data_IF_238842598172
#
_entry.id   IF_238842598172
#
_cell.length_a   1.000
_cell.length_b   1.000
_cell.length_c   1.000
_cell.angle_alpha   90.00
_cell.angle_beta   90.00
_cell.angle_gamma   90.00
#
_symmetry.space_group_name_H-M   'P 1'
#
loop_
_entity.id
_entity.type
_entity.pdbx_description
1 polymer ?
#
# COMPACT_ATOMS: atom_id res chain seq x y z
N UNK A 1 0.91 5.93 13.45
CA UNK A 1 -0.56 5.36 12.86
C UNK A 1 -0.70 4.07 13.36
N UNK A 2 -1.69 3.92 14.22
CA UNK A 2 -2.02 2.23 14.87
C UNK A 2 -2.03 1.12 13.82
N UNK A 3 -1.48 0.11 13.73
CA UNK A 3 -1.54 -1.17 13.63
C UNK A 3 -2.69 -1.74 13.32
N UNK A 4 -3.62 -1.80 12.41
CA UNK A 4 -5.21 -2.27 12.66
C UNK A 4 -5.08 -3.94 13.31
N UNK A 5 -4.14 -4.34 12.72
CA UNK A 5 -4.20 -5.75 13.40
C UNK A 5 -2.73 -5.92 15.22
N UNK A 6 -3.32 -4.69 15.77
CA UNK A 6 -2.78 -4.77 16.98
C UNK A 6 -0.94 -5.64 17.02
N UNK A 7 -0.30 -6.17 16.16
CA UNK A 7 0.72 -6.65 16.07
C UNK A 7 1.83 -6.19 16.65
N UNK A 8 2.21 -5.16 17.29
CA UNK A 8 3.26 -4.68 18.64
C UNK A 8 4.65 -5.13 18.00
N UNK A 9 4.32 -5.12 16.55
CA UNK A 9 6.16 -5.18 16.03
C UNK A 9 6.69 -4.22 16.19
N UNK A 10 8.22 -4.21 16.65
CA UNK A 10 9.03 -2.90 16.16
C UNK A 10 9.52 -3.06 15.18
N UNK A 11 9.34 -1.92 14.05
CA UNK A 11 9.83 -1.97 12.62
C UNK A 11 11.01 -1.29 12.28
N UNK A 12 11.48 -1.17 13.49
CA UNK A 12 13.02 0.06 13.04
C UNK A 12 14.14 -1.37 12.74
N UNK A 13 14.32 -2.08 13.72
CA UNK A 13 14.94 -3.36 13.90
C UNK A 13 14.88 -4.41 12.86
N UNK A 14 13.95 -4.12 11.83
CA UNK A 14 13.93 -5.46 10.90
C UNK A 14 12.86 -6.24 11.45
N UNK A 15 12.18 -6.22 12.28
CA UNK A 15 11.26 -7.18 13.09
C UNK A 15 9.89 -7.05 11.70
N UNK A 16 9.84 -8.51 11.34
CA UNK A 16 8.39 -8.49 10.06
C UNK A 16 7.55 -9.39 10.99
N UNK A 17 5.95 -8.96 11.08
CA UNK A 17 4.78 -9.68 11.48
C UNK A 17 4.27 -10.24 10.10
N UNK A 18 2.81 -10.13 10.70
CA UNK A 18 2.15 -11.01 9.31
C UNK A 18 1.89 -10.21 8.13
N UNK A 19 2.25 -8.60 8.28
CA UNK A 19 2.27 -7.73 7.18
C UNK A 19 3.35 -8.04 6.23
N UNK A 20 4.62 -8.57 6.69
CA UNK A 20 5.58 -8.47 6.26
C UNK A 20 6.85 -6.65 6.48
N UNK A 21 6.31 -6.26 6.69
CA UNK A 21 7.29 -4.66 6.41
C UNK A 21 8.04 -4.44 7.06
N UNK A 22 8.61 -4.05 7.14
CA UNK A 22 9.84 -2.97 7.53
C UNK A 22 9.18 -1.14 7.97
N UNK A 23 10.26 -0.64 8.53
CA UNK A 23 10.24 0.93 8.56
C UNK A 23 10.91 1.22 7.07
N UNK A 24 11.04 1.07 6.32
CA UNK A 24 11.43 1.30 4.82
C UNK A 24 10.38 1.49 3.93
N UNK A 25 9.87 2.67 3.69
CA UNK A 25 8.82 3.14 2.58
C UNK A 25 9.80 2.86 0.98
N UNK A 26 8.36 1.86 0.22
CA UNK A 26 8.98 1.72 -0.83
C UNK A 26 7.81 1.79 -1.80
N UNK A 27 8.22 2.77 -2.85
CA UNK A 27 7.27 3.16 -3.99
C UNK A 27 6.78 1.75 -5.23
N UNK A 28 5.52 1.11 -5.33
CA UNK A 28 6.00 0.15 -6.56
C UNK A 28 5.37 0.80 -7.50
N UNK A 29 4.65 1.74 -7.64
CA UNK A 29 4.36 2.85 -8.50
C UNK A 29 4.14 3.87 -8.46
N UNK A 30 4.35 4.98 -10.03
CA UNK A 30 4.38 6.57 -9.80
C UNK A 30 3.26 6.38 -11.38
N UNK A 31 2.42 7.35 -11.36
CA UNK A 31 1.75 7.43 -12.35
C UNK A 31 0.37 8.43 -12.75
N UNK A 32 0.18 8.11 -14.18
CA UNK A 32 -1.18 9.82 -13.86
C UNK A 32 -2.29 8.47 -13.88
N UNK A 33 -3.46 8.67 -13.66
CA UNK A 33 -4.82 8.10 -13.48
C UNK A 33 -6.07 8.86 -13.36
N UNK A 34 -6.53 8.36 -14.57
CA UNK A 34 -7.80 8.56 -15.26
C UNK A 34 -8.92 8.01 -14.69
N UNK A 35 -9.12 6.87 -13.75
CA UNK A 35 -10.08 6.47 -13.64
C UNK A 35 -10.67 6.45 -12.27
N UNK A 36 -10.37 7.83 -11.40
CA UNK A 36 -10.91 8.50 -10.62
C UNK A 36 -12.36 8.82 -10.76
N UNK A 37 -13.16 9.15 -9.91
CA UNK A 37 -14.65 9.49 -9.91
C UNK A 37 -14.44 11.38 -10.67
N UNK A 38 -15.38 11.26 -11.72
CA UNK A 38 -15.34 12.69 -12.43
C UNK A 38 -15.27 13.84 -11.04
N UNK A 39 -15.61 13.95 -9.86
CA UNK A 39 -16.04 14.87 -9.34
C UNK A 39 -14.87 15.28 -8.34
N UNK A 40 -13.80 14.42 -8.07
CA UNK A 40 -12.17 14.58 -8.23
C UNK A 40 -11.28 15.01 -8.96
N UNK A 41 -11.60 14.50 -10.07
CA UNK A 41 -10.55 14.60 -11.17
C UNK A 41 -10.50 16.09 -12.29
N UNK A 42 -12.10 16.37 -12.14
CA UNK A 42 -12.55 17.54 -12.60
C UNK A 42 -12.32 17.71 -14.91
N UNK A 43 -11.45 17.50 -14.88
CA UNK A 43 -10.86 17.82 -16.06
C UNK A 43 -9.44 17.10 -16.32
N UNK A 44 -9.05 16.83 -15.57
CA UNK A 44 -7.60 16.32 -15.97
C UNK A 44 -6.78 15.22 -15.04
N UNK A 45 -7.49 14.24 -14.55
CA UNK A 45 -6.89 13.03 -13.93
C UNK A 45 -6.43 13.30 -12.73
N UNK A 46 -5.97 12.18 -11.93
CA UNK A 46 -5.04 12.62 -10.69
C UNK A 46 -3.89 11.95 -10.82
N UNK A 47 -2.91 12.14 -9.87
CA UNK A 47 -1.67 11.32 -9.76
C UNK A 47 -1.99 10.27 -8.72
N UNK A 48 -1.36 9.03 -8.90
CA UNK A 48 -1.53 7.83 -8.36
C UNK A 48 -0.14 7.45 -7.69
N UNK A 49 0.58 7.39 -6.67
CA UNK A 49 1.33 6.46 -6.46
C UNK A 49 0.72 5.57 -5.00
N UNK A 50 1.63 4.32 -5.74
CA UNK A 50 1.34 2.90 -5.15
C UNK A 50 2.46 2.59 -3.74
N UNK A 51 2.19 2.38 -2.74
CA UNK A 51 3.30 1.85 -2.01
C UNK A 51 3.40 -0.06 -2.03
N UNK A 52 4.40 -0.31 -1.74
CA UNK A 52 4.18 -1.85 -1.64
C UNK A 52 4.06 -2.55 -0.47
N UNK A 53 3.73 -3.68 -0.04
CA UNK A 53 2.52 -4.18 1.20
C UNK A 53 1.37 -3.86 1.61
N UNK A 54 0.96 -4.94 2.41
CA UNK A 54 -0.27 -4.51 2.73
C UNK A 54 -0.80 -4.97 4.50
N UNK A 55 -1.42 -4.14 5.18
CA UNK A 55 -1.37 -5.47 6.54
C UNK A 55 -2.67 -6.24 6.40
N UNK A 56 -3.76 -6.04 5.38
CA UNK A 56 -4.80 -6.94 5.27
C UNK A 56 -4.55 -8.62 4.52
N UNK A 57 -3.66 -8.71 3.39
CA UNK A 57 -3.19 -9.93 3.09
C UNK A 57 -4.67 -10.39 2.35
N UNK A 58 -5.32 -9.75 1.49
CA UNK A 58 -6.83 -10.07 1.41
C UNK A 58 -6.99 -11.52 0.68
N UNK A 59 -7.86 -12.68 0.53
CA UNK A 59 -7.82 -13.65 -0.47
C UNK A 59 -8.16 -13.08 -1.73
N UNK A 60 -8.44 -12.01 -2.08
CA UNK A 60 -9.00 -11.93 -2.97
C UNK A 60 -8.55 -10.53 -3.67
N UNK A 61 -7.05 -10.47 -3.27
CA UNK A 61 -6.39 -8.82 -3.65
C UNK A 61 -6.16 -8.63 -5.06
N UNK A 62 -7.27 -7.10 -5.45
CA UNK A 62 -6.58 -6.92 -6.68
C UNK A 62 -4.93 -6.44 -7.28
N UNK A 63 -4.04 -6.20 -6.20
CA UNK A 63 -3.07 -5.99 -6.41
C UNK A 63 -2.25 -6.55 -5.43
N UNK A 64 -2.31 -7.86 -5.52
CA UNK A 64 -1.50 -8.78 -4.97
C UNK A 64 -0.16 -8.88 -5.42
N UNK A 65 0.36 -9.00 -6.47
CA UNK A 65 1.97 -8.40 -7.08
C UNK A 65 2.34 -7.72 -6.08
N UNK A 66 2.18 -6.30 -5.68
CA UNK A 66 2.63 -5.22 -5.23
C UNK A 66 2.16 -5.11 -3.71
N UNK A 67 1.22 -5.90 -2.93
CA UNK A 67 1.33 -5.84 -1.62
C UNK A 67 1.39 -6.97 -1.39
N UNK A 68 1.92 -8.40 -1.74
CA UNK A 68 2.53 -9.64 -0.96
C UNK A 68 3.49 -9.90 -2.03
N UNK A 69 4.20 -9.89 -2.59
CA UNK A 69 5.09 -10.77 -3.91
C UNK A 69 6.30 -9.55 -4.05
N UNK A 70 6.47 -7.72 -4.14
CA UNK A 70 7.41 -7.24 -3.62
C UNK A 70 7.84 -7.27 -2.23
#
# INVERSE_FOLDING_TARGET
MQCPRKCGVNRINSHKSFCKESDEVRVAFAGLHFGEEPLVTVFGGSGTIFFTGCTLRCSFCQNYQISQQE
#
